data_IF_317595682415
#
_entry.id   IF_317595682415
#
_cell.length_a   1.000
_cell.length_b   1.000
_cell.length_c   1.000
_cell.angle_alpha   90.00
_cell.angle_beta   90.00
_cell.angle_gamma   90.00
#
_symmetry.space_group_name_H-M   'P 1'
#
loop_
_entity.id
_entity.type
_entity.pdbx_description
1 polymer ?
#
# COMPACT_ATOMS: atom_id res chain seq x y z
N UNK A 1 -7.00 -15.66 -2.20
CA UNK A 1 -6.31 -16.06 -1.38
C UNK A 1 -6.76 -16.01 -0.24
N UNK A 2 -5.90 -16.66 0.76
CA UNK A 2 -5.94 -16.33 2.29
C UNK A 2 -6.56 -14.58 2.59
N UNK A 3 -7.16 -13.95 2.71
CA UNK A 3 -7.49 -12.69 3.09
C UNK A 3 -6.17 -12.25 4.05
N UNK A 4 -5.92 -12.57 5.08
CA UNK A 4 -4.68 -12.52 5.90
C UNK A 4 -3.82 -12.19 5.28
N UNK A 5 -3.15 -13.12 4.64
CA UNK A 5 -1.97 -12.94 4.02
C UNK A 5 -1.97 -11.89 2.59
N UNK A 6 -3.14 -11.59 2.35
CA UNK A 6 -3.05 -10.68 1.37
C UNK A 6 -2.78 -8.75 1.81
N UNK A 7 -3.70 -9.22 3.01
CA UNK A 7 -3.44 -8.23 3.92
C UNK A 7 -1.82 -7.73 4.70
N UNK A 8 -1.06 -8.87 4.67
CA UNK A 8 0.32 -8.88 5.37
C UNK A 8 0.91 -8.25 4.05
N UNK A 9 0.88 -9.10 2.43
CA UNK A 9 1.65 -8.47 1.67
C UNK A 9 1.53 -7.46 0.93
N UNK A 10 0.51 -6.74 1.27
CA UNK A 10 0.48 -5.83 0.51
C UNK A 10 0.52 -4.47 1.96
N UNK A 11 0.68 -4.65 3.00
CA UNK A 11 1.26 -4.04 4.41
C UNK A 11 2.66 -3.72 4.33
N UNK A 12 3.44 -5.12 3.94
CA UNK A 12 4.70 -4.74 3.59
C UNK A 12 5.25 -4.09 2.27
N UNK A 13 4.40 -4.49 1.16
CA UNK A 13 4.45 -4.15 0.11
C UNK A 13 3.03 -3.27 -1.00
N UNK A 14 2.74 -2.00 -0.46
CA UNK A 14 1.49 -1.74 -0.71
C UNK A 14 1.35 -2.06 -2.31
N UNK A 15 -0.09 -2.22 -2.51
CA UNK A 15 -0.42 -2.75 -3.95
C UNK A 15 -0.22 -4.78 -4.33
N UNK A 16 0.88 -5.56 -3.46
CA UNK A 16 1.10 -6.87 -3.84
C UNK A 16 0.16 -7.45 -3.55
N UNK A 17 -0.80 -7.44 -2.60
CA UNK A 17 -2.03 -8.66 -2.03
C UNK A 17 -3.16 -8.08 -3.43
N UNK A 18 -3.32 -6.99 -4.04
CA UNK A 18 -4.12 -6.73 -5.00
C UNK A 18 -3.82 -7.37 -6.53
N UNK A 19 -2.14 -7.20 -6.79
CA UNK A 19 -1.65 -7.94 -7.80
C UNK A 19 -1.85 -9.52 -7.66
N UNK A 20 -1.61 -9.97 -6.66
CA UNK A 20 -1.42 -11.48 -6.74
C UNK A 20 -3.11 -12.24 -6.41
N UNK A 21 -4.49 -10.96 -5.87
CA UNK A 21 -5.65 -11.32 -6.09
C UNK A 21 -6.20 -11.11 -7.31
N UNK A 22 -5.17 -10.75 -8.87
CA UNK A 22 -5.02 -10.89 -10.06
C UNK A 22 -6.02 -9.05 -10.47
N UNK A 23 -5.98 -8.10 -9.49
CA UNK A 23 -5.88 -6.86 -9.68
C UNK A 23 -4.61 -6.08 -10.19
N UNK A 24 -3.86 -6.66 -10.99
CA UNK A 24 -2.59 -6.58 -11.71
C UNK A 24 -2.26 -4.63 -11.42
N UNK A 25 -3.73 -4.02 -12.05
CA UNK A 25 -3.55 -2.30 -11.95
C UNK A 25 -3.77 -1.97 -11.27
N UNK A 26 -4.80 -1.84 -10.23
CA UNK A 26 -5.02 -1.84 -8.73
C UNK A 26 -4.03 -1.99 -7.71
N UNK A 27 -2.90 -3.36 -7.87
CA UNK A 27 -1.34 -3.46 -7.22
C UNK A 27 -0.90 -2.26 -7.67
N UNK A 28 -0.05 -2.13 -9.03
CA UNK A 28 0.37 -1.29 -9.94
C UNK A 28 0.48 0.49 -9.28
N UNK A 29 -1.11 0.57 -9.13
CA UNK A 29 -1.61 2.24 -8.48
C UNK A 29 -0.71 2.12 -7.01
N UNK A 30 -1.39 1.21 -6.50
CA UNK A 30 -0.84 1.62 -4.51
C UNK A 30 0.68 1.91 -4.86
N UNK A 31 1.26 0.76 -5.60
CA UNK A 31 2.73 1.13 -5.47
C UNK A 31 3.50 2.58 -5.76
N UNK A 32 2.92 2.87 -7.21
CA UNK A 32 3.07 4.45 -8.05
C UNK A 32 2.92 5.30 -7.14
N UNK A 33 1.45 5.54 -6.04
CA UNK A 33 0.83 6.23 -4.96
C UNK A 33 2.02 5.96 -3.71
N UNK A 34 2.51 4.73 -3.37
CA UNK A 34 3.48 4.98 -2.15
C UNK A 34 4.68 5.46 -2.32
N UNK A 35 5.01 5.18 -4.15
CA UNK A 35 6.02 5.76 -3.89
C UNK A 35 5.91 7.45 -4.14
N UNK A 36 4.88 7.90 -4.98
CA UNK A 36 4.75 9.70 -4.64
C UNK A 36 4.90 9.90 -3.54
N UNK A 37 4.06 9.45 -2.69
CA UNK A 37 3.89 9.98 -1.07
C UNK A 37 5.22 9.82 -0.85
N UNK A 38 6.16 9.20 -0.88
CA UNK A 38 7.49 9.06 -0.34
C UNK A 38 8.34 10.46 -1.06
N UNK A 39 8.19 10.56 -2.61
CA UNK A 39 9.10 11.36 -2.70
C UNK A 39 8.84 13.05 -2.80
N UNK A 40 7.73 12.95 -3.33
CA UNK A 40 6.96 14.40 -2.86
C UNK A 40 7.01 14.40 -1.19
N UNK A 41 6.49 13.55 -0.53
CA UNK A 41 6.79 13.73 1.43
C UNK A 41 7.90 14.19 1.45
N UNK A 42 9.20 14.08 0.85
CA UNK A 42 10.34 14.28 1.56
C UNK A 42 11.09 15.54 1.10
N UNK A 43 9.95 16.26 0.09
CA UNK A 43 10.41 17.64 -0.67
C UNK A 43 9.59 18.33 -0.04
N UNK A 44 8.19 17.80 0.39
CA UNK A 44 7.58 18.85 1.47
C UNK A 44 7.77 19.15 2.88
N UNK A 45 7.38 18.02 3.58
CA UNK A 45 7.57 17.62 4.50
C UNK A 45 8.82 16.93 5.75
N UNK A 46 8.73 17.09 6.77
CA UNK A 46 9.98 16.60 7.83
C UNK A 46 9.57 15.24 7.42
N UNK A 47 10.73 14.17 7.69
CA UNK A 47 10.78 12.82 7.58
C UNK A 47 9.71 12.31 8.37
N UNK A 48 9.73 12.37 9.56
CA UNK A 48 8.69 11.84 10.63
C UNK A 48 7.50 11.77 10.05
N UNK A 49 7.37 13.47 9.64
CA UNK A 49 5.53 13.27 8.83
C UNK A 49 5.51 12.36 7.98
N UNK A 50 6.47 12.28 6.93
CA UNK A 50 6.66 11.21 5.82
C UNK A 50 5.95 10.04 6.13
N UNK A 51 6.70 9.42 6.97
CA UNK A 51 6.65 7.61 8.11
C UNK A 51 5.47 7.61 8.31
N UNK A 52 4.71 8.46 8.99
CA UNK A 52 3.54 8.69 9.50
C UNK A 52 2.61 8.70 8.43
N UNK A 53 2.47 9.24 6.86
CA UNK A 53 1.49 9.27 5.96
C UNK A 53 1.95 7.87 5.37
N UNK A 54 3.12 7.81 5.02
CA UNK A 54 3.60 6.18 4.46
C UNK A 54 2.82 5.14 5.76
N UNK A 55 2.90 4.64 6.74
CA UNK A 55 2.10 4.20 7.77
C UNK A 55 1.17 3.58 7.18
N UNK A 56 0.19 5.32 7.64
CA UNK A 56 -1.31 4.82 7.29
C UNK A 56 -1.61 4.71 5.85
N UNK A 57 -1.12 5.26 5.00
CA UNK A 57 -0.97 4.53 3.40
C UNK A 57 -0.48 2.68 3.25
N UNK A 58 0.01 2.30 3.98
CA UNK A 58 0.46 0.77 4.17
C UNK A 58 -0.79 0.14 4.83
N UNK A 59 -1.33 0.94 6.09
CA UNK A 59 -2.81 0.08 6.52
C UNK A 59 -3.76 -0.05 5.91
N UNK A 60 -4.37 1.08 4.40
CA UNK A 60 -4.99 1.28 3.77
C UNK A 60 -4.90 0.18 2.72
N UNK A 61 -3.69 -0.21 2.27
CA UNK A 61 -3.34 -0.87 1.08
C UNK A 61 -3.31 -2.26 1.74
N UNK A 62 -3.27 -2.42 3.10
CA UNK A 62 -3.47 -3.72 3.83
C UNK A 62 -4.89 -4.24 3.85
N UNK A 63 -5.67 -2.99 4.11
CA UNK A 63 -7.14 -3.28 4.22
C UNK A 63 -8.09 -3.56 2.87
N UNK A 64 -7.50 -2.70 1.77
CA UNK A 64 -8.08 -3.14 0.59
C UNK A 64 -7.90 -4.03 0.29
N UNK A 65 -6.65 -4.89 0.33
CA UNK A 65 -6.33 -5.82 -0.27
C UNK A 65 -6.84 -7.36 1.10
N UNK A 66 -6.89 -6.78 2.03
CA UNK A 66 -8.13 -7.89 2.65
C UNK A 66 -9.78 -7.99 2.16
N UNK A 67 -10.06 -6.94 1.86
CA UNK A 67 -11.29 -6.87 1.58
C UNK A 67 -11.61 -7.19 0.01
N UNK A 68 -10.23 -7.60 -0.73
CA UNK A 68 -10.70 -8.22 -2.30
C UNK A 68 -10.22 -9.27 -1.95
N UNK A 69 -9.67 -9.92 -1.16
CA UNK A 69 -9.74 -11.54 -1.02
C UNK A 69 -10.94 -11.61 0.00
N UNK A 70 -11.40 -11.51 0.14
CA UNK A 70 -12.72 -11.82 0.96
C UNK A 70 -13.75 -12.39 0.20
#
# INVERSE_FOLDING_TARGET
MNPILAAILSFIIPGLGQAIEGDVKKGVIFLIIFIALYVVGMLIFRGWVVSIIRIIFRIYAAYDAYMMAQ
#
